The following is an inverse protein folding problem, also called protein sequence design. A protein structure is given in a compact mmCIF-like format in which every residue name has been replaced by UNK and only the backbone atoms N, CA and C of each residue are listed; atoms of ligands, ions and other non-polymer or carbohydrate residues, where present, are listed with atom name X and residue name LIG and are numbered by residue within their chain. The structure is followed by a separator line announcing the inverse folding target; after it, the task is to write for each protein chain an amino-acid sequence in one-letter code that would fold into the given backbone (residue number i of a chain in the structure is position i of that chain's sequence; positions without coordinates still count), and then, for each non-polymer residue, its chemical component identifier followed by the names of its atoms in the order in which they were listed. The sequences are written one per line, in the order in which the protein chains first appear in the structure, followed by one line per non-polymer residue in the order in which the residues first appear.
data_IF_045402312194
#
_entry.id   IF_045402312194
#
_cell.length_a   1.000
_cell.length_b   1.000
_cell.length_c   1.000
_cell.angle_alpha   90.00
_cell.angle_beta   90.00
_cell.angle_gamma   90.00
#
_symmetry.space_group_name_H-M   'P 1'
#
loop_
_entity.id
_entity.type
_entity.pdbx_description
1 polymer ?
#
# COMPACT_ATOMS: atom_id res chain seq x y z
N UNK A 1 -3.26 7.14 0.63
CA UNK A 1 -2.02 7.41 1.75
C UNK A 1 -2.01 6.40 2.53
N UNK A 2 -1.42 5.14 2.65
CA UNK A 2 -1.68 4.12 3.75
C UNK A 2 -1.08 4.98 5.22
N UNK A 3 -1.69 4.07 6.30
CA UNK A 3 -1.85 4.72 7.60
C UNK A 3 0.12 4.28 8.21
N UNK A 4 0.98 3.42 7.02
CA UNK A 4 2.23 3.31 7.97
C UNK A 4 3.14 4.25 6.96
N UNK A 5 2.40 4.70 6.57
CA UNK A 5 3.43 5.94 5.33
C UNK A 5 3.67 7.37 6.65
N UNK A 6 2.54 7.68 7.09
CA UNK A 6 2.14 8.78 7.95
C UNK A 6 2.79 8.65 9.53
N UNK A 7 2.53 7.24 9.61
CA UNK A 7 3.11 6.73 11.06
C UNK A 7 4.57 7.07 10.81
N UNK A 8 5.24 6.39 9.71
CA UNK A 8 6.98 6.58 9.94
C UNK A 8 7.15 8.12 9.40
N UNK A 9 6.60 8.78 8.87
CA UNK A 9 6.76 10.30 8.76
C UNK A 9 6.76 10.89 10.39
N UNK A 10 5.79 10.98 10.87
CA UNK A 10 5.45 11.87 12.28
C UNK A 10 7.15 10.86 12.99
N UNK A 11 6.82 9.59 13.04
CA UNK A 11 8.43 9.58 14.15
C UNK A 11 9.93 9.82 13.71
N UNK A 12 9.78 9.85 12.32
CA UNK A 12 11.00 10.57 11.50
C UNK A 12 11.21 11.73 11.96
N UNK A 13 9.97 12.55 11.73
CA UNK A 13 10.40 14.01 11.94
C UNK A 13 10.70 14.00 13.98
N UNK A 14 9.99 12.88 14.09
CA UNK A 14 10.18 13.33 15.87
C UNK A 14 11.74 12.77 16.11
N UNK A 15 12.28 12.26 15.88
CA UNK A 15 13.49 11.42 15.73
C UNK A 15 14.39 12.96 15.14
N UNK A 16 14.23 13.39 14.08
CA UNK A 16 14.79 14.59 13.64
C UNK A 16 15.12 15.71 14.54
N UNK A 17 13.93 16.06 15.20
CA UNK A 17 13.67 16.77 16.10
C UNK A 17 14.75 16.42 17.65
N UNK A 18 14.61 15.78 18.23
CA UNK A 18 14.91 14.91 19.34
C UNK A 18 16.70 14.55 18.58
N UNK A 19 16.91 14.36 17.87
CA UNK A 19 18.44 14.18 17.16
C UNK A 19 19.19 15.78 17.18
N UNK A 20 18.39 16.56 16.51
CA UNK A 20 18.70 18.04 16.72
C UNK A 20 19.04 18.82 17.76
N UNK A 21 17.93 18.50 18.54
CA UNK A 21 18.28 18.89 20.27
C UNK A 21 18.92 18.39 20.85
N UNK A 22 19.56 17.33 20.74
CA UNK A 22 20.59 16.92 21.26
C UNK A 22 22.03 17.08 20.45
N UNK A 23 22.54 17.45 19.07
CA UNK A 23 23.38 17.92 18.94
C UNK A 23 23.86 18.95 18.99
N UNK A 24 22.94 20.31 19.31
CA UNK A 24 23.03 21.24 19.96
C UNK A 24 23.52 21.76 21.10
N UNK A 25 22.80 20.52 22.00
CA UNK A 25 23.72 20.44 23.49
C UNK A 25 24.65 20.05 23.64
N UNK A 26 24.81 18.78 22.47
CA UNK A 26 26.47 18.71 22.41
C UNK A 26 27.43 19.45 21.91
N UNK A 27 26.67 20.29 21.14
CA UNK A 27 27.80 21.05 20.32
C UNK A 27 28.22 22.33 21.76
N UNK A 28 27.05 23.01 22.28
CA UNK A 28 27.28 23.55 23.22
C UNK A 28 28.08 23.61 24.59
N UNK A 29 27.82 21.77 25.04
CA UNK A 29 28.87 21.40 25.86
C UNK A 29 30.46 21.21 25.54
N UNK A 30 30.50 21.23 24.50
CA UNK A 30 31.56 20.89 23.88
C UNK A 30 32.55 21.99 23.98
N UNK A 31 31.57 23.11 23.39
CA UNK A 31 32.14 24.74 23.15
C UNK A 31 32.59 24.72 24.43
N UNK A 32 31.88 25.09 25.48
CA UNK A 32 32.06 25.71 27.07
C UNK A 32 33.62 24.77 27.45
N UNK A 33 33.36 23.43 27.59
CA UNK A 33 34.66 22.63 27.89
C UNK A 33 35.80 23.51 27.12
N UNK A 34 35.92 23.17 25.55
CA UNK A 34 37.12 23.83 25.03
C UNK A 34 37.71 25.16 26.01
N UNK A 35 36.60 26.01 25.72
CA UNK A 35 36.78 27.30 26.71
C UNK A 35 37.25 27.48 28.22
N UNK A 36 36.70 26.41 28.58
CA UNK A 36 37.19 26.41 30.35
C UNK A 36 38.74 25.72 29.99
N UNK A 37 38.97 24.49 29.52
CA UNK A 37 39.93 23.83 29.38
C UNK A 37 41.29 24.82 29.17
N UNK A 38 40.94 25.41 27.71
CA UNK A 38 41.51 26.65 27.30
C UNK A 38 41.74 27.72 28.19
N UNK A 39 41.36 28.60 29.14
CA UNK A 39 41.26 29.27 30.10
C UNK A 39 41.91 28.64 31.43
N UNK A 40 42.01 27.75 31.70
CA UNK A 40 42.60 27.06 32.76
C UNK A 40 44.04 26.48 32.30
N UNK A 41 44.37 25.76 31.25
CA UNK A 41 45.66 25.90 30.76
C UNK A 41 46.41 26.73 30.24
N UNK A 42 46.02 28.27 30.04
CA UNK A 42 46.87 29.74 29.99
C UNK A 42 46.87 30.17 31.27
N UNK A 43 46.00 29.99 32.24
CA UNK A 43 46.10 30.42 33.95
C UNK A 43 47.45 29.58 34.29
N UNK A 44 47.30 28.00 34.04
CA UNK A 44 48.71 27.41 34.66
C UNK A 44 50.00 27.64 33.64
N UNK A 45 50.00 28.16 32.16
CA UNK A 45 51.01 28.39 31.30
C UNK A 45 51.38 29.43 31.88
N UNK A 46 50.60 30.66 32.23
CA UNK A 46 51.08 32.24 32.96
C UNK A 46 51.76 32.15 34.27
N UNK A 47 51.08 31.23 34.68
CA UNK A 47 51.95 31.36 36.55
C UNK A 47 52.93 30.18 36.45
N UNK A 48 53.40 29.42 35.50
CA UNK A 48 54.64 28.82 35.21
C UNK A 48 55.85 29.71 34.32
N UNK A 49 55.38 30.06 33.44
CA UNK A 49 55.65 31.28 32.31
C UNK A 49 56.26 32.78 33.52
N UNK A 50 55.45 33.14 34.55
CA UNK A 50 56.05 34.07 35.19
C UNK A 50 57.23 33.55 36.25
N UNK A 51 56.48 32.88 36.61
CA UNK A 51 58.05 32.13 37.74
C UNK A 51 59.38 31.85 37.31
N UNK A 52 59.42 31.47 36.14
CA UNK A 52 60.59 31.31 35.37
C UNK A 52 61.03 32.96 34.63
N UNK A 53 60.02 33.36 34.15
CA UNK A 53 60.88 34.76 33.27
C UNK A 53 61.14 35.97 34.54
N UNK A 54 60.76 35.93 35.93
CA UNK A 54 61.04 36.47 36.91
C UNK A 54 62.51 36.17 37.49
N UNK A 55 62.73 34.85 37.02
CA UNK A 55 64.32 34.71 37.53
C UNK A 55 65.34 34.52 36.13
N UNK A 56 64.87 35.08 34.98
CA UNK A 56 65.67 35.46 34.02
C UNK A 56 65.26 36.82 33.70
N UNK A 57 64.40 37.32 33.95
CA UNK A 57 64.84 39.43 34.42
C UNK A 57 65.38 39.79 35.37
N UNK A 58 66.09 39.03 35.92
CA UNK A 58 66.74 39.24 37.82
C UNK A 58 68.18 39.38 37.27
N UNK A 59 68.25 38.90 36.01
CA UNK A 59 69.59 38.33 35.92
C UNK A 59 69.86 39.48 34.20
N UNK A 60 68.81 40.43 33.38
CA UNK A 60 68.83 40.72 32.29
C UNK A 60 68.90 39.70 30.91
N UNK A 61 68.75 38.43 31.25
CA UNK A 61 69.55 37.52 30.20
C UNK A 61 67.89 37.05 29.08
N UNK A 62 68.00 38.40 28.07
CA UNK A 62 66.87 38.25 27.34
C UNK A 62 66.78 37.28 26.43
N UNK A 63 67.82 36.49 25.77
CA UNK A 63 67.78 35.15 24.91
C UNK A 63 67.15 33.94 25.61
N UNK A 64 67.78 33.93 26.83
CA UNK A 64 66.90 32.84 27.91
C UNK A 64 65.77 32.97 27.61
N UNK A 65 65.03 33.73 28.06
CA UNK A 65 63.45 34.39 28.41
C UNK A 65 62.84 34.19 26.63
N UNK A 66 63.47 34.00 25.57
CA UNK A 66 62.80 34.33 24.69
C UNK A 66 63.08 32.51 24.57
N UNK A 67 63.81 32.02 24.63
CA UNK A 67 64.17 30.56 23.93
C UNK A 67 63.17 29.56 24.72
N UNK A 68 63.00 30.32 26.30
CA UNK A 68 61.96 29.42 27.10
C UNK A 68 60.69 29.73 26.42
N UNK A 69 60.05 30.73 26.61
CA UNK A 69 59.28 30.81 25.25
C UNK A 69 58.60 30.09 24.35
N UNK A 70 59.55 30.29 23.23
CA UNK A 70 59.34 29.49 22.24
C UNK A 70 59.63 27.79 22.75
N UNK A 71 60.60 27.32 23.59
CA UNK A 71 59.81 26.10 23.68
C UNK A 71 58.75 25.62 24.29
N UNK A 72 58.25 26.65 25.38
CA UNK A 72 56.97 26.15 25.89
C UNK A 72 55.72 26.01 24.95
N UNK A 73 55.94 27.20 23.95
CA UNK A 73 54.39 27.10 23.32
C UNK A 73 54.88 26.89 21.82
N UNK A 74 55.78 25.87 21.23
CA UNK A 74 55.94 25.66 20.20
C UNK A 74 54.90 24.55 19.91
N UNK A 75 54.25 23.99 20.83
CA UNK A 75 53.01 22.82 20.53
C UNK A 75 51.34 24.18 19.87
N UNK A 76 51.60 25.20 19.70
CA UNK A 76 50.24 25.95 18.93
C UNK A 76 49.12 26.40 19.79
N UNK A 77 49.19 26.08 21.08
CA UNK A 77 47.65 26.40 21.75
C UNK A 77 47.54 28.26 21.99
N UNK A 78 48.86 28.63 22.05
CA UNK A 78 49.18 30.03 22.76
C UNK A 78 49.08 31.14 21.20
N UNK A 79 48.49 32.01 21.22
CA UNK A 79 48.58 33.18 19.88
C UNK A 79 49.71 33.82 19.98
N UNK A 80 49.34 34.58 21.57
CA UNK A 80 50.61 35.54 21.33
C UNK A 80 51.02 35.78 22.86
N UNK A 81 52.60 36.01 22.90
CA UNK A 81 53.23 36.44 24.84
C UNK A 81 53.55 37.71 24.32
N UNK A 82 52.78 38.86 25.20
CA UNK A 82 53.09 40.35 25.55
C UNK A 82 53.72 40.02 27.19
N UNK A 83 55.42 40.48 26.94
CA UNK A 83 55.24 41.42 28.40
C UNK A 83 55.50 43.04 28.56
N UNK A 84 55.05 43.75 29.14
CA UNK A 84 55.16 44.95 28.97
C UNK A 84 56.22 45.70 30.35
N UNK A 85 56.63 45.95 30.36
CA UNK A 85 57.66 47.07 31.59
C UNK A 85 56.01 47.47 32.43
N UNK A 86 56.49 48.63 33.21
CA UNK A 86 55.56 48.92 34.51
C UNK A 86 55.20 50.37 33.99
N UNK A 87 56.18 50.97 32.76
CA UNK A 87 55.82 51.91 32.25
C UNK A 87 55.05 52.01 30.73
N UNK A 88 54.64 50.31 30.63
CA UNK A 88 53.84 49.91 29.33
C UNK A 88 54.87 49.88 28.08
N UNK A 89 55.43 49.55 28.15
CA UNK A 89 56.53 49.50 27.11
C UNK A 89 56.84 47.98 26.93
N UNK A 90 56.56 47.75 25.30
CA UNK A 90 56.72 46.30 25.30
C UNK A 90 58.23 45.77 25.56
N UNK A 91 58.41 44.43 26.31
CA UNK A 91 60.21 44.17 26.78
C UNK A 91 60.16 43.13 25.99
N UNK A 92 59.63 42.01 25.40
CA UNK A 92 59.35 41.12 25.07
C UNK A 92 57.51 40.72 24.12
N UNK A 93 57.64 40.51 22.68
CA UNK A 93 56.93 40.04 22.58
C UNK A 93 56.82 39.31 21.06
N UNK A 94 55.72 37.82 21.30
CA UNK A 94 56.08 36.88 20.32
C UNK A 94 54.93 36.00 19.88
N UNK A 95 54.56 36.46 18.39
CA UNK A 95 53.01 36.19 18.35
C UNK A 95 53.41 34.78 17.23
N UNK A 96 52.89 33.88 17.50
CA UNK A 96 52.63 32.40 16.70
C UNK A 96 51.55 32.57 15.82
N UNK A 97 52.18 32.15 13.98
CA UNK A 97 51.49 31.63 13.43
C UNK A 97 50.94 30.28 13.11
N UNK A 98 50.28 29.59 13.55
CA UNK A 98 49.68 28.32 13.26
C UNK A 98 49.14 28.56 12.03
N UNK A 99 49.95 27.35 11.01
CA UNK A 99 49.71 27.27 9.43
C UNK A 99 48.49 26.39 9.54
N UNK A 100 47.39 26.47 8.79
CA UNK A 100 46.68 25.48 8.36
C UNK A 100 45.18 25.06 9.24
N UNK A 101 44.11 26.01 9.23
CA UNK A 101 42.61 25.52 9.48
C UNK A 101 42.04 24.97 8.98
N UNK A 102 42.34 23.47 9.01
CA UNK A 102 41.28 22.52 8.17
C UNK A 102 39.77 22.88 8.82
N UNK A 103 39.36 23.93 9.02
CA UNK A 103 38.04 24.82 9.26
C UNK A 103 36.76 25.22 8.57
N UNK A 104 35.96 24.74 8.45
CA UNK A 104 35.21 25.73 7.24
C UNK A 104 35.02 27.23 7.38
N UNK A 105 34.60 27.98 6.61
CA UNK A 105 34.41 29.28 7.00
C UNK A 105 33.49 29.56 6.99
N UNK A 106 32.34 28.94 7.84
CA UNK A 106 30.88 29.26 8.18
C UNK A 106 31.07 28.81 9.77
N UNK A 107 31.64 28.64 10.13
CA UNK A 107 31.73 27.88 11.41
C UNK A 107 31.87 28.82 12.26
N UNK A 108 32.95 29.81 12.13
CA UNK A 108 32.91 31.10 12.94
C UNK A 108 31.70 32.03 12.67
N UNK A 109 30.82 32.07 11.46
CA UNK A 109 29.69 32.81 11.72
C UNK A 109 28.47 32.74 12.53
N UNK A 110 28.87 31.31 12.57
CA UNK A 110 27.41 30.28 13.39
C UNK A 110 27.98 30.24 14.90
N UNK A 111 28.90 29.75 15.01
CA UNK A 111 29.51 29.78 16.81
C UNK A 111 30.85 30.43 16.67
N UNK A 112 30.04 31.33 17.53
CA UNK A 112 31.59 32.55 18.45
C UNK A 112 32.10 31.69 19.18
N UNK A 113 33.50 31.87 19.11
CA UNK A 113 34.16 31.32 20.07
C UNK A 113 35.10 32.61 20.51
N UNK A 114 34.87 33.52 21.87
CA UNK A 114 35.49 34.24 22.30
C UNK A 114 36.87 34.25 22.67
N UNK A 115 38.08 35.01 22.33
CA UNK A 115 39.51 35.04 22.86
C UNK A 115 39.56 34.81 24.10
N UNK A 116 40.49 34.29 24.57
CA UNK A 116 40.77 33.60 25.79
C UNK A 116 42.21 34.43 26.67
N UNK A 117 42.17 35.63 27.00
CA UNK A 117 43.40 36.06 27.54
C UNK A 117 43.28 36.32 29.00
N UNK A 118 44.74 35.50 29.07
CA UNK A 118 44.98 35.73 30.80
C UNK A 118 46.00 36.99 30.90
N UNK A 119 46.29 37.95 32.18
CA UNK A 119 46.95 38.54 32.66
C UNK A 119 47.84 38.63 33.58
N UNK A 120 48.91 38.39 33.76
CA UNK A 120 49.50 38.29 35.29
C UNK A 120 50.20 39.17 35.55
N UNK A 121 50.64 40.04 36.82
CA UNK A 121 52.12 40.97 37.41
C UNK A 121 53.10 40.36 37.68
N UNK A 122 53.93 40.71 37.05
CA UNK A 122 55.30 40.20 37.87
C UNK A 122 55.48 40.94 38.97
N UNK A 123 56.17 40.77 39.92
CA UNK A 123 56.59 40.84 41.18
C UNK A 123 58.06 40.98 41.61
N UNK A 124 58.64 41.16 42.19
CA UNK A 124 59.91 40.81 43.20
C UNK A 124 59.84 41.44 44.49
N UNK A 125 59.29 40.96 45.58
CA UNK A 125 59.04 41.57 46.40
C UNK A 125 58.01 42.73 46.47
N UNK A 126 58.43 44.00 46.26
CA UNK A 126 57.64 45.14 46.43
C UNK A 126 57.69 45.57 45.15
N UNK A 127 58.95 45.21 44.20
CA UNK A 127 58.99 46.14 43.06
C UNK A 127 58.16 45.49 41.93
N UNK A 128 57.15 45.61 41.22
CA UNK A 128 57.00 45.18 40.05
C UNK A 128 58.07 45.57 38.52
N UNK A 129 57.84 44.45 38.34
CA UNK A 129 58.61 44.21 37.32
C UNK A 129 58.06 44.12 35.56
N UNK A 130 56.76 44.08 35.67
CA UNK A 130 55.84 44.47 34.23
C UNK A 130 54.45 43.12 34.62
N UNK A 131 53.69 43.37 33.48
CA UNK A 131 53.16 42.73 32.96
C UNK A 131 52.90 41.17 31.90
N UNK A 132 52.78 40.45 32.15
CA UNK A 132 52.46 39.19 31.00
C UNK A 132 51.39 38.95 30.85
N UNK A 133 50.65 38.65 29.38
CA UNK A 133 49.60 38.46 29.00
C UNK A 133 50.20 36.99 28.29
N UNK A 134 49.24 36.56 27.70
CA UNK A 134 48.95 35.34 27.36
C UNK A 134 47.68 35.43 26.17
N UNK A 135 47.32 34.99 24.95
CA UNK A 135 46.81 35.08 24.17
C UNK A 135 45.91 33.59 23.70
N UNK A 136 44.87 33.13 23.87
CA UNK A 136 44.85 31.64 23.82
C UNK A 136 44.40 31.60 22.28
N UNK A 137 45.19 30.48 21.27
CA UNK A 137 44.92 30.39 20.11
C UNK A 137 43.49 29.88 19.75
N UNK A 138 42.78 30.81 18.49
CA UNK A 138 41.07 30.93 18.90
C UNK A 138 41.62 29.36 17.35
N UNK A 139 42.26 29.50 16.70
CA UNK A 139 42.08 28.38 15.67
C UNK A 139 42.37 27.03 16.07
N UNK A 140 43.30 26.82 17.18
CA UNK A 140 43.18 25.71 18.28
C UNK A 140 41.84 25.08 19.01
N UNK A 141 40.50 26.28 18.90
CA UNK A 141 39.43 25.48 19.50
C UNK A 141 38.69 25.49 18.62
N UNK A 142 38.67 25.94 17.46
CA UNK A 142 37.58 25.74 16.30
C UNK A 142 38.04 24.45 15.61
N UNK A 143 39.34 23.91 15.47
CA UNK A 143 39.65 22.96 15.06
C UNK A 143 38.98 21.62 16.03
N UNK A 144 39.12 21.52 17.36
CA UNK A 144 38.46 21.12 18.14
C UNK A 144 37.31 20.80 18.14
N UNK A 145 36.58 21.98 17.83
CA UNK A 145 34.98 21.89 17.95
C UNK A 145 34.62 21.15 16.42
N UNK A 146 35.27 21.41 15.44
CA UNK A 146 34.78 21.00 14.10
C UNK A 146 35.47 19.40 14.29
N UNK A 147 35.93 18.93 14.66
CA UNK A 147 36.23 17.26 14.96
C UNK A 147 35.57 16.83 15.56
N UNK A 148 34.94 17.82 16.67
CA UNK A 148 33.63 17.24 17.37
C UNK A 148 32.26 16.87 16.53
N UNK A 149 31.81 18.46 15.63
CA UNK A 149 30.93 18.15 15.09
C UNK A 149 30.99 17.48 13.98
N UNK A 150 32.07 17.11 13.56
CA UNK A 150 31.84 15.92 12.23
C UNK A 150 31.77 14.97 12.57
N UNK A 151 32.70 14.69 13.87
CA UNK A 151 32.22 12.96 14.28
C UNK A 151 31.02 12.71 14.68
N UNK A 152 30.65 13.85 15.76
CA UNK A 152 29.10 13.72 15.67
C UNK A 152 28.14 13.73 14.73
N UNK A 153 27.92 14.56 14.14
CA UNK A 153 27.26 14.61 12.67
C UNK A 153 27.49 13.51 11.65
N UNK A 154 28.60 12.86 11.91
CA UNK A 154 28.56 11.83 10.96
C UNK A 154 27.47 10.44 11.27
N UNK A 155 28.05 10.27 13.13
CA UNK A 155 27.31 9.44 13.67
C UNK A 155 26.18 9.32 13.81
N UNK A 156 25.25 10.86 13.74
CA UNK A 156 23.94 10.62 13.57
C UNK A 156 23.28 10.77 12.16
N UNK A 157 23.84 11.22 11.51
CA UNK A 157 23.50 10.34 10.13
C UNK A 157 23.75 9.46 10.22
N UNK A 158 24.39 8.49 9.94
CA UNK A 158 24.48 6.92 9.73
C UNK A 158 23.47 6.51 11.31
N UNK A 159 22.97 7.09 12.12
CA UNK A 159 22.44 6.45 12.88
C UNK A 159 20.75 6.65 12.61
N UNK A 160 20.42 7.87 11.90
CA UNK A 160 19.49 8.19 11.00
C UNK A 160 18.78 7.64 10.07
N UNK A 161 19.89 6.80 8.99
CA UNK A 161 19.71 5.85 7.80
C UNK A 161 19.84 4.17 8.82
N UNK A 162 20.21 4.21 9.37
CA UNK A 162 19.67 2.47 10.18
C UNK A 162 18.57 2.53 10.57
N UNK A 163 18.48 4.12 11.43
CA UNK A 163 17.10 3.73 12.19
C UNK A 163 15.82 3.99 11.29
N UNK A 164 15.89 4.59 9.80
CA UNK A 164 14.50 4.85 8.74
C UNK A 164 14.41 3.78 8.49
N UNK A 165 15.68 2.64 8.35
CA UNK A 165 15.83 1.27 7.57
C UNK A 165 14.54 0.08 8.56
N UNK A 166 14.86 0.56 9.98
CA UNK A 166 14.37 -0.69 11.20
C UNK A 166 13.38 0.09 11.29
N UNK A 167 12.93 1.44 11.30
CA UNK A 167 11.41 1.84 11.26
C UNK A 167 10.29 1.54 10.46
N UNK A 168 10.68 1.82 8.96
CA UNK A 168 10.05 1.05 7.45
C UNK A 168 10.14 -0.16 7.81
N UNK A 169 10.98 -1.19 8.08
CA UNK A 169 11.15 -2.59 8.32
C UNK A 169 9.99 -2.98 9.35
N UNK A 170 10.11 -2.33 10.68
CA UNK A 170 9.01 -2.56 11.55
C UNK A 170 7.97 -1.90 11.36
N UNK A 171 7.65 -1.20 10.86
CA UNK A 171 5.99 -0.53 10.34
C UNK A 171 5.45 -1.45 9.41
N UNK A 172 6.25 -1.71 8.11
CA UNK A 172 5.41 -3.01 7.31
C UNK A 172 5.28 -4.07 7.81
N UNK A 173 5.83 -4.76 8.53
CA UNK A 173 5.44 -6.09 9.66
C UNK A 173 4.35 -6.28 10.15
N UNK A 174 4.20 -4.66 10.77
CA UNK A 174 3.24 -4.55 12.12
C UNK A 174 2.01 -4.17 11.19
N UNK A 175 1.94 -3.89 10.71
CA UNK A 175 0.57 -3.20 9.46
C UNK A 175 0.52 -4.09 8.21
N UNK A 176 0.99 -5.11 7.58
CA UNK A 176 0.66 -5.95 7.12
C UNK A 176 -0.71 -6.40 6.87
N UNK A 177 -1.06 -7.28 8.49
CA UNK A 177 -1.83 -8.28 8.94
C UNK A 177 -3.57 -6.88 8.62
N UNK A 178 -3.37 -5.35 8.70
CA UNK A 178 -4.58 -4.91 8.54
C UNK A 178 -4.86 -4.81 7.34
N UNK A 179 -3.58 -5.00 6.18
CA UNK A 179 -4.01 -4.61 4.49
C UNK A 179 -4.46 -5.91 4.33
N UNK A 180 -4.04 -6.95 4.78
CA UNK A 180 -4.83 -8.10 4.64
C UNK A 180 -6.42 -8.72 5.19
N UNK A 181 -6.65 -7.50 6.16
CA UNK A 181 -7.88 -7.38 6.61
C UNK A 181 -8.76 -6.86 6.02
N UNK A 182 -8.17 -5.63 5.13
CA UNK A 182 -9.03 -4.65 4.37
C UNK A 182 -8.98 -5.45 3.20
N UNK A 183 -8.24 -6.09 2.87
CA UNK A 183 -8.54 -7.31 1.54
C UNK A 183 -9.30 -8.08 1.41
N UNK A 184 -9.78 -8.58 2.82
CA UNK A 184 -10.77 -9.59 2.91
C UNK A 184 -11.75 -9.19 2.85
N UNK A 185 -12.12 -7.67 3.66
CA UNK A 185 -13.23 -7.42 3.67
C UNK A 185 -13.98 -6.66 2.56
N UNK A 186 -12.95 -6.48 1.61
CA UNK A 186 -13.51 -5.77 0.11
C UNK A 186 -13.82 -6.98 -0.56
N UNK A 187 -13.09 -8.24 -0.43
CA UNK A 187 -13.40 -9.54 -1.02
C UNK A 187 -14.57 -10.40 -0.64
N UNK A 188 -15.27 -9.74 0.45
CA UNK A 188 -16.53 -10.34 1.21
C UNK A 188 -16.81 -9.58 0.94
N UNK A 189 -16.93 -8.09 0.76
CA UNK A 189 -17.99 -7.31 0.20
C UNK A 189 -18.05 -7.61 -1.62
N UNK A 190 -17.22 -8.18 -2.03
CA UNK A 190 -17.41 -8.87 -3.68
C UNK A 190 -18.08 -9.87 -3.73
N UNK A 191 -18.34 -10.57 -2.64
CA UNK A 191 -19.31 -12.02 -2.18
C UNK A 191 -18.31 -13.23 -2.68
N UNK A 192 -16.77 -12.82 -2.72
CA UNK A 192 -15.84 -13.88 -2.90
C UNK A 192 -15.06 -14.16 -1.85
N UNK A 193 -16.17 -15.44 -1.00
CA UNK A 193 -15.70 -15.53 0.35
C UNK A 193 -14.28 -16.76 0.07
N UNK A 194 -13.43 -16.06 -0.32
CA UNK A 194 -11.90 -16.78 -0.40
C UNK A 194 -10.97 -16.93 1.51
N UNK A 195 -11.47 -18.14 1.90
CA UNK A 195 -9.84 -18.58 2.82
C UNK A 195 -10.43 -17.86 4.15
N UNK A 196 -10.10 -18.51 5.23
CA UNK A 196 -9.83 -17.70 6.14
C UNK A 196 -8.56 -16.94 6.47
N UNK A 197 -8.57 -15.87 7.63
CA UNK A 197 -7.70 -14.96 7.60
C UNK A 197 -6.43 -15.70 8.83
N UNK A 198 -5.39 -15.70 8.25
CA UNK A 198 -4.32 -16.34 9.72
C UNK A 198 -4.25 -15.04 10.82
N UNK A 199 -4.23 -16.14 11.77
CA UNK A 199 -3.86 -15.45 12.93
C UNK A 199 -3.20 -14.43 12.77
N UNK A 200 -3.27 -12.94 13.36
CA UNK A 200 -1.82 -12.18 13.28
C UNK A 200 -1.01 -12.38 14.34
N UNK A 201 0.04 -11.78 14.59
CA UNK A 201 1.07 -11.80 15.45
C UNK A 201 0.39 -11.43 16.92
N UNK A 202 -0.15 -9.68 16.59
CA UNK A 202 -0.69 -9.00 17.48
C UNK A 202 -2.17 -9.42 18.32
N UNK A 203 -2.12 -9.31 19.59
CA UNK A 203 -3.30 -9.56 20.25
C UNK A 203 -4.76 -8.76 19.79
N UNK A 204 -4.54 -7.64 19.72
CA UNK A 204 -5.52 -6.74 19.21
C UNK A 204 -6.39 -7.12 18.37
N UNK A 205 -5.20 -7.22 16.88
CA UNK A 205 -5.86 -7.59 16.06
C UNK A 205 -6.32 -9.31 15.90
N UNK A 206 -5.90 -10.01 16.86
CA UNK A 206 -6.01 -11.32 16.76
C UNK A 206 -7.87 -11.96 16.97
N UNK A 207 -8.27 -10.78 18.02
CA UNK A 207 -9.61 -10.77 18.22
C UNK A 207 -10.69 -10.42 16.92
N UNK A 208 -10.05 -9.28 16.48
CA UNK A 208 -11.06 -9.04 15.10
C UNK A 208 -10.99 -10.13 14.25
N UNK A 209 -9.71 -10.60 13.91
CA UNK A 209 -9.39 -11.49 13.01
C UNK A 209 -10.90 -12.93 13.10
N UNK A 210 -10.45 -13.22 14.41
CA UNK A 210 -11.54 -14.13 14.94
C UNK A 210 -12.87 -13.50 15.12
N UNK A 211 -13.28 -12.37 14.88
CA UNK A 211 -14.78 -12.23 14.77
C UNK A 211 -14.81 -12.28 13.63
N UNK A 212 -13.93 -11.32 12.41
CA UNK A 212 -14.12 -11.59 11.17
C UNK A 212 -14.31 -12.34 10.39
N UNK A 213 -13.65 -13.48 10.58
CA UNK A 213 -13.62 -15.46 10.55
C UNK A 213 -14.97 -15.73 10.84
N UNK A 214 -15.38 -15.74 11.85
CA UNK A 214 -17.12 -16.47 12.68
C UNK A 214 -18.17 -15.74 11.93
N UNK A 215 -17.78 -14.43 11.63
CA UNK A 215 -19.22 -13.68 10.80
C UNK A 215 -19.39 -14.20 9.15
N UNK A 216 -17.99 -14.09 8.87
CA UNK A 216 -17.62 -15.12 7.59
C UNK A 216 -18.32 -16.29 7.32
N UNK A 217 -17.84 -17.35 8.26
CA UNK A 217 -18.31 -18.71 8.77
C UNK A 217 -19.91 -18.92 9.15
N UNK A 218 -20.38 -18.26 9.56
CA UNK A 218 -22.05 -17.78 9.82
C UNK A 218 -22.45 -17.34 8.44
N UNK A 219 -21.84 -16.13 7.63
CA UNK A 219 -22.63 -16.47 6.48
C UNK A 219 -22.26 -17.23 5.42
N UNK A 220 -21.41 -18.02 5.12
CA UNK A 220 -21.71 -18.96 4.25
C UNK A 220 -22.34 -20.12 4.88
N UNK A 221 -23.09 -20.70 6.28
CA UNK A 221 -23.00 -21.26 6.67
C UNK A 221 -24.99 -20.89 6.35
N UNK A 222 -25.59 -19.81 6.58
CA UNK A 222 -26.43 -19.37 6.37
C UNK A 222 -27.24 -19.27 4.74
N UNK A 223 -25.88 -18.93 3.59
CA UNK A 223 -26.26 -19.28 2.36
C UNK A 223 -26.36 -20.65 1.84
N UNK A 224 -25.36 -21.17 2.64
CA UNK A 224 -25.91 -22.71 2.19
C UNK A 224 -26.84 -23.36 3.30
N UNK A 225 -27.45 -22.57 3.80
CA UNK A 225 -29.16 -23.40 4.61
C UNK A 225 -30.02 -22.68 3.24
N UNK A 226 -29.88 -21.19 2.96
CA UNK A 226 -30.68 -21.08 1.81
C UNK A 226 -30.96 -21.70 0.88
N UNK A 227 -29.88 -21.91 0.18
CA UNK A 227 -29.31 -23.07 -1.36
C UNK A 227 -29.80 -24.32 -0.60
N UNK A 228 -30.15 -25.00 0.55
CA UNK A 228 -30.52 -25.99 0.62
C UNK A 228 -32.27 -25.98 0.35
N UNK A 229 -32.83 -25.34 1.31
CA UNK A 229 -34.21 -24.83 1.06
C UNK A 229 -34.59 -24.36 -0.32
N UNK A 230 -33.94 -24.09 -0.71
CA UNK A 230 -34.63 -23.69 -2.39
C UNK A 230 -34.54 -25.06 -3.29
N UNK A 231 -33.15 -25.86 -2.90
CA UNK A 231 -33.20 -27.35 -3.27
C UNK A 231 -34.25 -28.19 -2.95
N UNK A 232 -35.11 -28.25 -2.01
CA UNK A 232 -35.20 -28.67 -1.21
C UNK A 232 -37.43 -28.88 -1.57
N UNK A 233 -37.34 -27.31 -1.10
CA UNK A 233 -38.77 -26.91 -2.25
C UNK A 233 -39.32 -26.94 -3.76
N UNK A 234 -37.76 -26.91 -4.47
CA UNK A 234 -37.74 -27.15 -6.05
C UNK A 234 -38.05 -28.88 -5.97
N UNK A 235 -37.67 -29.48 -5.39
CA UNK A 235 -38.00 -31.19 -5.33
C UNK A 235 -39.46 -31.37 -5.24
N UNK A 236 -40.30 -30.24 -4.57
CA UNK A 236 -41.64 -30.90 -4.37
C UNK A 236 -42.45 -29.99 -5.34
N UNK A 237 -41.60 -29.37 -5.98
CA UNK A 237 -42.42 -28.50 -7.26
C UNK A 237 -42.89 -30.28 -8.22
N UNK A 238 -44.39 -29.81 -8.90
CA UNK A 238 -44.20 -30.65 -9.94
C UNK A 238 -43.46 -30.83 -11.34
N UNK A 239 -43.03 -31.67 -11.98
CA UNK A 239 -42.42 -31.53 -13.32
C UNK A 239 -43.25 -30.49 -13.58
N UNK A 240 -43.03 -29.61 -14.15
CA UNK A 240 -43.75 -28.56 -15.29
C UNK A 240 -42.98 -28.77 -16.43
N UNK A 241 -44.02 -28.89 -17.17
CA UNK A 241 -43.15 -29.45 -18.71
C UNK A 241 -42.84 -28.03 -19.62
N UNK A 242 -41.65 -28.27 -20.27
CA UNK A 242 -40.98 -26.97 -20.13
C UNK A 242 -42.46 -25.93 -20.99
N UNK A 243 -42.04 -24.53 -20.60
CA UNK A 243 -42.84 -23.50 -20.90
C UNK A 243 -42.28 -23.20 -21.96
N UNK A 244 -42.85 -23.17 -23.71
CA UNK A 244 -42.28 -22.24 -25.04
C UNK A 244 -41.97 -21.05 -24.42
N UNK A 245 -40.77 -20.16 -24.97
CA UNK A 245 -40.14 -19.37 -25.15
C UNK A 245 -41.18 -18.18 -25.27
N UNK A 246 -41.39 -16.99 -24.23
CA UNK A 246 -42.17 -16.36 -24.91
C UNK A 246 -41.50 -14.89 -25.53
N UNK A 247 -42.12 -14.04 -26.27
CA UNK A 247 -41.15 -12.53 -26.93
C UNK A 247 -40.55 -13.14 -28.13
N UNK A 248 -40.41 -14.26 -28.69
CA UNK A 248 -39.73 -14.65 -29.74
C UNK A 248 -40.16 -14.20 -30.97
N UNK A 249 -39.43 -13.60 -32.04
CA UNK A 249 -39.90 -12.79 -32.68
C UNK A 249 -38.60 -13.33 -34.41
N UNK A 250 -39.46 -13.75 -35.45
CA UNK A 250 -38.10 -14.79 -36.69
C UNK A 250 -37.37 -13.44 -37.04
N UNK A 251 -36.14 -13.96 -37.07
CA UNK A 251 -35.59 -13.23 -38.15
C UNK A 251 -34.83 -13.88 -39.11
N UNK A 252 -34.11 -13.62 -40.39
CA UNK A 252 -33.17 -14.01 -41.18
C UNK A 252 -32.32 -15.37 -40.39
N UNK A 253 -32.29 -16.49 -41.81
CA UNK A 253 -31.04 -17.37 -41.21
C UNK A 253 -31.59 -18.04 -40.04
N UNK A 254 -32.90 -17.98 -40.05
CA UNK A 254 -33.05 -19.40 -39.25
C UNK A 254 -33.10 -19.37 -37.52
N UNK A 255 -32.87 -17.60 -37.47
CA UNK A 255 -33.11 -17.36 -36.06
C UNK A 255 -34.25 -16.85 -35.47
N UNK A 256 -34.23 -16.55 -34.38
CA UNK A 256 -35.33 -16.11 -33.53
C UNK A 256 -34.75 -14.76 -32.64
N UNK A 257 -35.11 -13.55 -32.40
CA UNK A 257 -34.73 -12.45 -31.74
C UNK A 257 -35.61 -12.86 -30.39
N UNK A 258 -35.40 -12.45 -29.39
CA UNK A 258 -36.00 -12.18 -27.92
C UNK A 258 -34.91 -11.14 -27.16
N UNK A 259 -36.21 -10.23 -26.43
CA UNK A 259 -36.06 -9.12 -26.12
C UNK A 259 -36.21 -9.32 -24.25
N UNK A 260 -35.62 -8.83 -23.48
CA UNK A 260 -35.89 -8.59 -22.28
C UNK A 260 -35.54 -7.55 -21.23
N UNK A 261 -36.77 -7.53 -20.85
CA UNK A 261 -37.37 -5.84 -20.27
C UNK A 261 -37.71 -5.63 -18.70
N UNK A 262 -37.09 -4.82 -18.18
CA UNK A 262 -37.14 -4.59 -16.28
C UNK A 262 -38.42 -4.85 -16.15
N UNK A 263 -38.82 -5.11 -14.83
CA UNK A 263 -39.83 -5.50 -14.56
C UNK A 263 -40.31 -4.12 -13.54
N UNK A 264 -38.83 -3.33 -13.46
CA UNK A 264 -38.80 -1.41 -12.76
C UNK A 264 -38.99 -0.76 -13.50
N UNK A 265 -39.63 -1.10 -15.32
CA UNK A 265 -39.65 0.30 -16.01
C UNK A 265 -39.76 0.11 -17.50
N UNK A 266 -39.93 0.72 -18.39
CA UNK A 266 -39.60 0.32 -19.72
C UNK A 266 -38.26 0.05 -20.49
N UNK A 267 -37.25 -0.31 -19.60
CA UNK A 267 -35.88 -0.42 -19.85
C UNK A 267 -35.54 -1.93 -20.13
N UNK A 268 -35.07 -1.47 -21.86
CA UNK A 268 -34.49 -3.02 -22.00
C UNK A 268 -33.18 -3.21 -21.68
N UNK A 269 -33.36 -4.33 -20.86
CA UNK A 269 -31.95 -5.04 -20.26
C UNK A 269 -31.29 -5.81 -20.82
N UNK A 270 -31.56 -6.80 -21.66
CA UNK A 270 -30.53 -8.05 -22.67
C UNK A 270 -31.64 -8.18 -24.33
N UNK A 271 -30.83 -8.52 -25.08
CA UNK A 271 -31.75 -8.75 -26.14
C UNK A 271 -30.48 -10.44 -26.70
N UNK A 272 -30.96 -11.22 -27.19
CA UNK A 272 -30.80 -13.16 -27.13
C UNK A 272 -30.83 -13.69 -28.92
N UNK A 273 -30.12 -13.84 -29.58
CA UNK A 273 -30.27 -14.53 -30.36
C UNK A 273 -30.90 -16.28 -30.26
N UNK A 274 -31.73 -16.73 -30.98
CA UNK A 274 -32.10 -18.14 -30.46
C UNK A 274 -31.96 -19.37 -31.83
N UNK A 275 -31.49 -20.17 -31.70
CA UNK A 275 -31.76 -20.79 -33.46
C UNK A 275 -32.67 -21.22 -33.16
N UNK A 276 -33.84 -21.88 -34.16
CA UNK A 276 -34.50 -22.43 -34.43
C UNK A 276 -34.55 -23.75 -34.37
N UNK A 277 -33.01 -24.08 -34.95
CA UNK A 277 -32.52 -25.28 -34.35
C UNK A 277 -31.31 -25.44 -33.99
N UNK A 278 -30.96 -25.78 -32.54
CA UNK A 278 -30.26 -25.42 -31.40
C UNK A 278 -29.18 -26.68 -32.52
N UNK A 279 -27.63 -26.01 -31.81
CA UNK A 279 -26.89 -26.93 -32.77
C UNK A 279 -26.42 -28.08 -31.58
N UNK A 280 -26.50 -29.26 -32.02
CA UNK A 280 -26.08 -30.63 -30.85
C UNK A 280 -24.51 -31.17 -31.10
N UNK A 281 -23.83 -31.94 -30.08
CA UNK A 281 -23.08 -32.52 -30.33
C UNK A 281 -22.72 -33.32 -31.51
N UNK A 282 -24.07 -33.67 -32.49
CA UNK A 282 -23.85 -34.43 -33.86
C UNK A 282 -23.94 -33.28 -34.81
N UNK A 283 -24.47 -32.07 -34.55
CA UNK A 283 -23.92 -30.92 -35.48
C UNK A 283 -22.47 -30.52 -35.89
N UNK A 284 -22.34 -30.41 -37.86
CA UNK A 284 -20.95 -29.84 -37.55
C UNK A 284 -20.09 -28.80 -37.54
N UNK A 285 -19.06 -29.21 -37.31
CA UNK A 285 -18.64 -28.30 -36.89
C UNK A 285 -18.82 -26.42 -37.59
N UNK A 286 -18.66 -26.83 -39.27
CA UNK A 286 -18.93 -25.98 -40.01
C UNK A 286 -20.86 -25.14 -39.89
N UNK A 287 -21.47 -25.99 -39.36
CA UNK A 287 -22.71 -25.62 -39.20
C UNK A 287 -22.49 -24.41 -38.04
N UNK A 288 -21.79 -25.26 -36.89
CA UNK A 288 -21.52 -24.06 -35.84
C UNK A 288 -21.14 -22.73 -36.09
N UNK A 289 -19.67 -22.62 -36.67
CA UNK A 289 -19.08 -21.63 -36.91
C UNK A 289 -19.58 -20.90 -38.29
N UNK A 290 -21.20 -21.30 -39.04
CA UNK A 290 -21.32 -19.89 -39.57
C UNK A 290 -23.02 -19.50 -38.62
N UNK A 291 -23.34 -20.68 -37.65
CA UNK A 291 -24.50 -19.84 -36.74
C UNK A 291 -23.45 -18.46 -36.08
N UNK A 292 -22.05 -18.97 -35.70
CA UNK A 292 -21.50 -17.87 -34.59
C UNK A 292 -21.15 -16.47 -35.50
N UNK A 293 -20.50 -16.85 -36.94
CA UNK A 293 -20.19 -15.79 -37.55
C UNK A 293 -21.45 -15.03 -37.67
N UNK A 294 -22.79 -15.55 -38.01
CA UNK A 294 -23.69 -14.85 -37.82
C UNK A 294 -23.99 -14.21 -36.74
N UNK A 295 -24.06 -14.66 -35.95
CA UNK A 295 -24.31 -14.03 -34.90
C UNK A 295 -23.08 -12.90 -34.09
N UNK A 296 -21.72 -12.79 -34.42
CA UNK A 296 -20.99 -12.18 -34.19
C UNK A 296 -21.00 -10.79 -35.56
N UNK A 297 -22.11 -11.00 -36.50
CA UNK A 297 -21.93 -9.93 -36.92
C UNK A 297 -23.53 -9.29 -36.60
N UNK A 298 -24.60 -9.76 -36.13
CA UNK A 298 -25.68 -9.44 -35.79
C UNK A 298 -25.50 -8.30 -34.41
N UNK A 299 -26.51 -7.31 -34.26
CA UNK A 299 -26.59 -6.49 -33.05
C UNK A 299 -26.79 -6.60 -32.01
N UNK A 300 -27.60 -8.14 -31.98
CA UNK A 300 -27.88 -8.82 -30.51
C UNK A 300 -26.42 -8.93 -29.91
N UNK A 301 -26.65 -8.96 -27.92
CA UNK A 301 -26.09 -8.74 -27.57
C UNK A 301 -25.62 -10.11 -27.00
N UNK A 302 -25.98 -10.89 -27.41
CA UNK A 302 -26.33 -12.32 -26.85
C UNK A 302 -26.60 -13.66 -27.53
N UNK A 303 -26.35 -14.72 -27.64
CA UNK A 303 -27.02 -15.98 -27.93
C UNK A 303 -26.78 -17.49 -27.18
N UNK A 304 -28.17 -17.56 -27.58
CA UNK A 304 -28.23 -19.13 -26.80
C UNK A 304 -27.66 -19.79 -27.44
N UNK A 305 -26.84 -21.23 -27.03
CA UNK A 305 -26.45 -22.66 -27.12
C UNK A 305 -27.17 -23.37 -25.89
N UNK A 306 -26.90 -24.91 -26.39
CA UNK A 306 -26.97 -25.85 -25.56
C UNK A 306 -25.73 -26.09 -24.82
N UNK A 307 -25.65 -26.67 -23.67
CA UNK A 307 -24.42 -26.59 -22.69
C UNK A 307 -24.20 -27.74 -23.18
N UNK A 308 -24.53 -28.87 -23.50
CA UNK A 308 -24.38 -30.00 -23.93
C UNK A 308 -23.12 -30.04 -25.24
N UNK A 309 -22.89 -28.62 -26.10
CA UNK A 309 -22.22 -28.11 -27.09
C UNK A 309 -20.98 -28.07 -26.32
N UNK A 310 -20.36 -28.32 -25.14
CA UNK A 310 -19.37 -28.17 -24.34
C UNK A 310 -18.81 -29.44 -24.39
N UNK A 311 -19.68 -30.68 -24.76
CA UNK A 311 -18.51 -31.87 -25.05
C UNK A 311 -18.56 -31.89 -26.33
N UNK A 312 -18.52 -31.13 -27.28
CA UNK A 312 -18.64 -31.37 -29.06
C UNK A 312 -17.02 -31.83 -29.33
N UNK A 313 -17.03 -33.05 -29.83
CA UNK A 313 -15.66 -33.41 -29.87
C UNK A 313 -14.74 -32.70 -30.77
N UNK A 314 -15.06 -31.86 -31.44
CA UNK A 314 -14.35 -31.31 -32.63
C UNK A 314 -14.38 -29.35 -32.10
N UNK A 315 -13.99 -29.13 -30.52
CA UNK A 315 -14.53 -27.77 -29.94
C UNK A 315 -13.64 -26.98 -30.04
N UNK A 316 -12.57 -27.53 -30.55
CA UNK A 316 -10.91 -26.94 -31.04
C UNK A 316 -11.24 -26.24 -32.20
N UNK A 317 -12.35 -26.57 -33.62
CA UNK A 317 -12.76 -25.68 -34.63
C UNK A 317 -13.16 -24.84 -34.76
N UNK A 318 -14.49 -24.62 -33.56
CA UNK A 318 -15.11 -23.34 -33.16
C UNK A 318 -15.33 -22.37 -32.69
N UNK A 319 -14.13 -23.23 -31.13
CA UNK A 319 -13.79 -22.37 -30.10
C UNK A 319 -13.60 -21.12 -29.79
N UNK A 320 -12.41 -20.54 -31.02
CA UNK A 320 -11.81 -19.32 -31.50
C UNK A 320 -12.63 -18.36 -32.05
N UNK A 321 -14.07 -19.00 -32.73
CA UNK A 321 -14.93 -17.76 -33.03
C UNK A 321 -16.36 -16.90 -31.79
N UNK A 322 -16.16 -18.13 -30.92
CA UNK A 322 -16.53 -18.00 -29.65
C UNK A 322 -15.82 -16.70 -28.90
N UNK A 323 -14.49 -17.10 -28.70
CA UNK A 323 -13.54 -16.09 -28.09
C UNK A 323 -13.31 -14.84 -28.80
N UNK A 324 -13.86 -14.96 -29.69
CA UNK A 324 -14.06 -13.24 -30.71
C UNK A 324 -15.38 -12.29 -30.50
N UNK A 325 -16.09 -12.87 -29.35
CA UNK A 325 -17.51 -12.41 -28.95
C UNK A 325 -17.49 -11.20 -27.50
N UNK A 326 -15.85 -10.54 -27.90
CA UNK A 326 -15.79 -10.04 -26.34
C UNK A 326 -16.80 -8.84 -26.23
N UNK A 327 -17.42 -9.20 -24.82
CA UNK A 327 -18.35 -7.83 -24.45
C UNK A 327 -19.53 -8.38 -24.87
N UNK A 328 -19.59 -9.45 -25.87
CA UNK A 328 -20.62 -10.15 -26.00
C UNK A 328 -21.57 -10.96 -25.23
N UNK A 329 -22.95 -11.64 -24.99
CA UNK A 329 -23.49 -12.56 -23.80
C UNK A 329 -23.20 -13.86 -24.73
N UNK A 330 -22.82 -15.17 -23.99
CA UNK A 330 -23.29 -16.79 -24.40
C UNK A 330 -24.15 -16.95 -23.03
N UNK A 331 -25.68 -17.30 -23.71
CA UNK A 331 -26.44 -17.94 -22.67
C UNK A 331 -26.10 -19.35 -23.25
N UNK A 332 -26.04 -20.24 -21.95
CA UNK A 332 -26.02 -21.70 -22.35
C UNK A 332 -27.39 -22.20 -21.45
N UNK A 333 -27.99 -22.98 -22.23
CA UNK A 333 -29.38 -23.39 -22.25
C UNK A 333 -28.90 -25.04 -21.38
N UNK A 334 -29.57 -24.90 -20.25
CA UNK A 334 -28.73 -26.41 -19.51
C UNK A 334 -29.71 -27.27 -20.48
N UNK A 335 -29.30 -28.28 -20.91
CA UNK A 335 -29.86 -29.06 -21.45
C UNK A 335 -29.49 -30.86 -20.90
N UNK A 336 -28.81 -31.05 -19.89
CA UNK A 336 -28.18 -31.90 -19.72
C UNK A 336 -28.22 -32.13 -17.99
N UNK A 337 -28.62 -33.77 -17.77
CA UNK A 337 -28.74 -34.18 -15.87
C UNK A 337 -27.24 -33.87 -15.65
N UNK A 338 -25.73 -33.43 -15.66
CA UNK A 338 -25.25 -33.11 -15.13
C UNK A 338 -23.77 -32.12 -15.69
N UNK A 339 -23.54 -31.24 -15.11
CA UNK A 339 -22.68 -30.37 -15.99
C UNK A 339 -21.71 -31.34 -16.50
N UNK A 340 -20.52 -30.48 -17.57
CA UNK A 340 -20.20 -30.95 -18.68
C UNK A 340 -18.90 -31.27 -17.75
N UNK A 341 -17.81 -32.06 -18.13
CA UNK A 341 -16.73 -32.91 -17.20
C UNK A 341 -15.28 -31.49 -17.75
N UNK A 342 -15.61 -30.98 -18.87
CA UNK A 342 -14.57 -30.17 -19.63
C UNK A 342 -14.87 -28.42 -19.38
N UNK A 343 -16.58 -28.67 -18.84
CA UNK A 343 -17.19 -27.30 -19.01
C UNK A 343 -16.44 -26.01 -18.64
N UNK A 344 -16.19 -26.09 -17.29
CA UNK A 344 -15.39 -25.32 -16.34
C UNK A 344 -14.48 -24.74 -16.95
N UNK A 345 -13.19 -25.44 -17.35
CA UNK A 345 -12.10 -25.22 -17.77
C UNK A 345 -12.24 -24.29 -19.54
N UNK A 346 -13.55 -24.95 -20.28
CA UNK A 346 -13.53 -23.96 -21.72
C UNK A 346 -14.40 -22.98 -21.03
N UNK A 347 -15.64 -23.23 -20.27
CA UNK A 347 -16.29 -21.78 -19.99
C UNK A 347 -15.16 -20.43 -19.56
N UNK A 348 -14.00 -21.28 -18.23
CA UNK A 348 -12.60 -20.05 -18.24
C UNK A 348 -12.04 -19.58 -19.01
N UNK A 349 -11.86 -20.33 -19.78
CA UNK A 349 -11.04 -20.07 -20.99
C UNK A 349 -11.94 -18.91 -22.42
N UNK A 350 -13.28 -18.72 -22.17
CA UNK A 350 -14.28 -18.08 -23.02
C UNK A 350 -13.67 -16.54 -22.01
N UNK A 351 -14.17 -16.92 -20.39
CA UNK A 351 -13.96 -15.78 -19.76
C UNK A 351 -12.78 -14.66 -19.60
N UNK A 352 -11.61 -15.45 -19.70
CA UNK A 352 -10.11 -15.20 -20.18
C UNK A 352 -10.25 -13.72 -21.13
N UNK A 353 -10.95 -14.46 -22.19
CA UNK A 353 -10.79 -13.85 -23.67
C UNK A 353 -12.15 -12.90 -23.57
N UNK A 354 -12.66 -12.15 -22.73
CA UNK A 354 -13.77 -11.35 -22.25
C UNK A 354 -15.71 -11.52 -22.70
N UNK A 355 -15.50 -12.71 -22.96
CA UNK A 355 -17.01 -13.42 -23.42
C UNK A 355 -17.69 -13.31 -21.79
N UNK A 356 -18.93 -12.43 -21.90
CA UNK A 356 -19.70 -12.78 -20.91
C UNK A 356 -20.57 -14.06 -20.94
N UNK A 357 -20.94 -14.71 -19.29
CA UNK A 357 -21.50 -15.62 -19.42
C UNK A 357 -22.96 -15.84 -18.74
N UNK A 358 -23.72 -16.30 -18.98
CA UNK A 358 -25.14 -16.27 -19.04
C UNK A 358 -25.84 -17.72 -18.79
N UNK A 359 -26.57 -18.06 -17.94
CA UNK A 359 -27.33 -19.33 -18.07
C UNK A 359 -28.96 -19.41 -18.08
N UNK A 360 -29.60 -20.12 -18.43
CA UNK A 360 -31.13 -20.99 -18.87
C UNK A 360 -31.07 -21.99 -18.64
N UNK A 361 -32.87 -22.14 -17.95
CA UNK A 361 -32.97 -23.16 -17.87
C UNK A 361 -32.49 -23.87 -16.86
N UNK A 362 -31.13 -23.66 -16.18
CA UNK A 362 -30.87 -24.60 -15.18
C UNK A 362 -31.73 -25.02 -13.71
N UNK A 363 -31.21 -26.13 -12.93
CA UNK A 363 -32.05 -26.94 -12.23
C UNK A 363 -31.65 -26.04 -10.64
N UNK A 364 -32.20 -25.62 -10.21
CA UNK A 364 -32.02 -24.83 -9.07
C UNK A 364 -31.49 -25.70 -7.58
N UNK A 365 -30.62 -26.33 -7.81
CA UNK A 365 -30.46 -27.25 -6.68
C UNK A 365 -28.61 -26.75 -6.13
N UNK A 366 -28.48 -26.78 -5.03
CA UNK A 366 -26.83 -26.46 -4.54
C UNK A 366 -25.64 -26.90 -5.07
N UNK A 367 -26.14 -27.85 -6.01
CA UNK A 367 -24.90 -28.44 -6.92
C UNK A 367 -24.40 -27.61 -7.77
N UNK A 368 -25.59 -27.17 -8.71
CA UNK A 368 -25.51 -25.94 -9.73
C UNK A 368 -25.11 -25.34 -8.95
N UNK A 369 -25.51 -24.42 -8.29
CA UNK A 369 -24.69 -22.98 -7.65
C UNK A 369 -23.12 -23.32 -7.41
N UNK A 370 -23.25 -24.38 -7.01
CA UNK A 370 -21.69 -24.64 -6.81
C UNK A 370 -20.50 -24.64 -7.74
N UNK A 371 -21.21 -25.13 -8.71
CA UNK A 371 -20.98 -24.67 -10.52
C UNK A 371 -20.62 -23.53 -10.99
N UNK A 372 -21.86 -23.01 -10.44
CA UNK A 372 -21.94 -21.68 -11.42
C UNK A 372 -21.17 -20.52 -10.33
N UNK A 373 -20.84 -20.76 -9.25
CA UNK A 373 -20.14 -19.43 -8.57
C UNK A 373 -18.67 -19.04 -9.17
N UNK A 374 -17.65 -20.01 -9.40
CA UNK A 374 -16.61 -19.71 -10.06
C UNK A 374 -17.06 -19.14 -11.23
N UNK A 375 -17.93 -19.47 -12.25
CA UNK A 375 -18.31 -18.54 -13.90
C UNK A 375 -18.60 -17.01 -13.05
N UNK A 376 -19.13 -17.25 -12.16
CA UNK A 376 -20.19 -16.12 -11.78
C UNK A 376 -20.73 -15.32 -12.97
N UNK A 377 -22.16 -15.90 -14.04
CA UNK A 377 -22.66 -15.58 -14.78
C UNK A 377 -23.50 -14.09 -14.33
N UNK A 378 -23.82 -13.47 -15.34
CA UNK A 378 -24.20 -11.87 -15.70
C UNK A 378 -25.64 -12.01 -15.08
N UNK A 379 -26.81 -13.24 -15.72
CA UNK A 379 -27.91 -13.51 -15.24
C UNK A 379 -27.91 -14.60 -15.65
N UNK A 380 -29.06 -15.59 -15.01
CA UNK A 380 -30.06 -16.31 -15.06
C UNK A 380 -31.34 -16.17 -15.62
N UNK A 381 -31.41 -16.80 -16.44
CA UNK A 381 -33.24 -17.04 -17.05
C UNK A 381 -33.69 -17.77 -16.89
N UNK A 382 -35.07 -18.09 -16.46
CA UNK A 382 -35.66 -18.80 -15.52
C UNK A 382 -36.99 -19.24 -15.81
N UNK A 383 -38.07 -19.98 -15.83
CA UNK A 383 -38.98 -19.87 -16.10
C UNK A 383 -40.03 -20.06 -14.96
N UNK A 384 -40.97 -18.57 -14.51
CA UNK A 384 -41.50 -18.87 -13.02
C UNK A 384 -42.47 -19.33 -13.01
N UNK A 385 -43.03 -20.26 -12.07
CA UNK A 385 -44.18 -21.29 -12.17
C UNK A 385 -44.92 -20.29 -10.63
N UNK A 386 -46.72 -20.90 -10.83
CA UNK A 386 -47.31 -20.11 -9.69
C UNK A 386 -46.97 -20.82 -7.76
N UNK A 387 -45.88 -20.57 -7.53
CA UNK A 387 -45.35 -20.58 -6.18
C UNK A 387 -44.45 -19.34 -5.64
N UNK A 388 -45.12 -18.18 -5.08
CA UNK A 388 -44.63 -17.42 -4.77
C UNK A 388 -43.34 -17.71 -3.84
N UNK A 389 -44.25 -18.57 -2.97
CA UNK A 389 -42.67 -18.70 -1.71
C UNK A 389 -41.23 -19.45 -2.26
N UNK A 390 -41.49 -19.90 -3.46
CA UNK A 390 -40.36 -20.89 -3.80
C UNK A 390 -39.36 -19.48 -4.51
N UNK A 391 -40.22 -18.79 -5.40
CA UNK A 391 -39.90 -17.61 -6.43
C UNK A 391 -38.78 -16.66 -5.48
N UNK A 392 -39.59 -16.38 -4.50
CA UNK A 392 -39.10 -15.20 -3.02
C UNK A 392 -37.53 -15.81 -2.95
N UNK A 393 -37.52 -16.69 -2.28
CA UNK A 393 -36.55 -17.71 -1.86
C UNK A 393 -35.36 -18.04 -2.82
N UNK A 394 -35.75 -18.26 -4.42
CA UNK A 394 -34.78 -18.70 -5.19
C UNK A 394 -34.00 -17.01 -5.79
N UNK A 395 -35.06 -16.33 -5.84
CA UNK A 395 -34.45 -14.12 -6.01
C UNK A 395 -33.39 -14.33 -5.34
N UNK A 396 -33.86 -14.15 -3.53
CA UNK A 396 -32.99 -13.95 -2.43
C UNK A 396 -31.90 -14.76 -2.87
N UNK A 397 -31.84 -16.10 -3.03
CA UNK A 397 -30.11 -16.58 -3.33
C UNK A 397 -29.64 -16.06 -4.57
N UNK A 398 -30.39 -16.10 -5.53
CA UNK A 398 -29.44 -15.85 -6.58
C UNK A 398 -29.07 -13.96 -6.49
N UNK A 399 -29.47 -13.34 -5.46
CA UNK A 399 -29.34 -11.87 -5.81
C UNK A 399 -28.83 -12.02 -4.48
N UNK A 400 -28.22 -12.79 -3.32
CA UNK A 400 -27.16 -12.88 -2.76
C UNK A 400 -25.44 -13.24 -2.94
N UNK A 401 -25.80 -13.93 -4.41
CA UNK A 401 -24.77 -14.89 -5.04
C UNK A 401 -24.08 -13.40 -6.14
N UNK A 402 -25.13 -12.21 -6.75
CA UNK A 402 -24.84 -11.54 -7.57
C UNK A 402 -25.36 -11.89 -8.40
N UNK A 403 -26.32 -12.41 -8.97
CA UNK A 403 -26.84 -12.59 -10.55
C UNK A 403 -28.28 -11.78 -10.44
N UNK A 404 -28.36 -12.04 -12.05
CA UNK A 404 -30.10 -10.87 -11.98
C UNK A 404 -30.61 -12.18 -12.61
N UNK A 405 -32.20 -11.88 -12.02
CA UNK A 405 -32.91 -12.99 -12.54
C UNK A 405 -34.06 -12.71 -13.68
N UNK A 406 -33.99 -13.31 -15.08
CA UNK A 406 -34.44 -13.28 -15.77
C UNK A 406 -35.71 -14.24 -16.05
N UNK A 407 -36.95 -14.15 -16.23
CA UNK A 407 -37.77 -14.63 -16.73
C UNK A 407 -37.86 -14.73 -18.30
N UNK A 408 -37.56 -15.83 -19.05
CA UNK A 408 -37.69 -16.15 -20.16
C UNK A 408 -38.71 -16.87 -20.84
N UNK A 409 -39.61 -17.49 -20.08
CA UNK A 409 -41.11 -17.77 -19.92
C UNK A 409 -41.91 -17.48 -19.13
N UNK A 410 -42.86 -17.16 -18.72
CA UNK A 410 -43.91 -17.52 -17.10
C UNK A 410 -45.32 -17.98 -17.37
N UNK A 411 -46.19 -18.18 -16.89
CA UNK A 411 -47.80 -18.06 -16.55
C UNK A 411 -48.13 -17.14 -16.66
N UNK A 412 -47.40 -16.53 -15.38
CA UNK A 412 -48.01 -15.29 -15.16
C UNK A 412 -47.33 -14.27 -16.21
N UNK A 413 -48.82 -13.59 -15.99
CA UNK A 413 -48.64 -12.07 -17.04
C UNK A 413 -48.31 -11.10 -16.23
N UNK A 414 -48.62 -10.93 -15.37
CA UNK A 414 -48.27 -9.65 -14.41
C UNK A 414 -46.74 -9.32 -13.96
N UNK A 415 -46.22 -7.89 -14.70
CA UNK A 415 -45.60 -7.67 -14.55
C UNK A 415 -45.09 -7.36 -12.79
N UNK A 416 -45.85 -7.20 -12.08
CA UNK A 416 -46.14 -6.36 -10.73
C UNK A 416 -46.14 -7.94 -9.97
N UNK A 417 -46.33 -9.05 -10.35
CA UNK A 417 -46.14 -10.78 -9.25
C UNK A 417 -44.80 -10.39 -9.95
N UNK A 418 -43.70 -10.54 -10.53
CA UNK A 418 -42.43 -11.04 -10.82
C UNK A 418 -42.10 -10.30 -10.36
N UNK A 419 -42.15 -9.39 -10.12
CA UNK A 419 -40.95 -8.10 -9.68
C UNK A 419 -41.49 -8.08 -8.31
N UNK A 420 -42.38 -8.77 -7.78
CA UNK A 420 -42.65 -8.80 -5.90
C UNK A 420 -42.52 -10.39 -5.60
N UNK A 421 -42.09 -11.27 -6.54
CA UNK A 421 -41.08 -12.18 -6.10
C UNK A 421 -39.43 -12.15 -6.24
N UNK A 422 -38.81 -10.82 -6.91
CA UNK A 422 -37.72 -10.54 -7.05
C UNK A 422 -37.32 -11.30 -8.35
N UNK A 423 -37.66 -11.40 -9.69
CA UNK A 423 -37.67 -10.85 -10.81
C UNK A 423 -37.19 -9.72 -11.23
N UNK A 424 -36.34 -9.10 -11.78
CA UNK A 424 -35.52 -8.02 -12.59
C UNK A 424 -35.71 -7.56 -13.96
N UNK A 425 -36.42 -9.22 -14.87
CA UNK A 425 -36.64 -8.77 -15.72
C UNK A 425 -37.23 -9.66 -16.78
N UNK A 426 -38.13 -9.76 -17.69
CA UNK A 426 -39.07 -10.83 -18.02
C UNK A 426 -39.07 -10.57 -19.86
N UNK A 427 -39.33 -11.48 -20.67
CA UNK A 427 -39.34 -11.57 -22.01
C UNK A 427 -40.37 -10.76 -22.61
N UNK A 428 -40.32 -10.52 -23.82
CA UNK A 428 -41.88 -9.43 -24.13
C UNK A 428 -41.35 -9.34 -25.94
N UNK A 429 -42.45 -9.22 -26.78
CA UNK A 429 -42.69 -8.66 -27.67
C UNK A 429 -42.16 -7.25 -27.85
N UNK A 430 -42.80 -6.65 -27.21
CA UNK A 430 -43.49 -5.28 -27.20
C UNK A 430 -42.02 -4.40 -26.25
N UNK A 431 -41.79 -3.40 -27.08
CA UNK A 431 -40.49 -2.27 -26.65
C UNK A 431 -42.42 -1.06 -26.65
N UNK A 432 -42.77 -1.44 -25.61
CA UNK A 432 -43.88 -0.22 -25.57
C UNK A 432 -43.11 0.97 -24.37
#
# INVERSE_FOLDING_TARGET
MSLAKLLNRIILILFVIGAALLFMLEVTTVRQSILDQMSANLETAITALGLVLQGTLLNDDKVLAETIVNAMFDGGFVSSVTLLDPDGQPLFQKVFHTAQQNVPSWLPSVIDMPPVNIEQELTDGWRMLGTLTLEGHTGYAYQHLWNAISRTGLALLAGLLVFTLVISWVCRRLLRPLEQINQQLVRIRKRQFSGSLESPWLQDLKELVISVNQLVSERKRDLLQQRLKVTQLGKQQAVTAELPLQGLMDEEEGMQQQYFFSTQGKIRLYSRLVPTIPPSIDSSPDEIKSLLEHWLSHPAEGLQLPLSLLNHADWTQFAPLLAKARGKTLDWRWDLASFPPLGEERLATLQEQGVEMAFSAIPMTNDTFNQLDPINPVFISCQPTQDPLYWNLVAQCLHSSGYTLLAEASEIQDVNTLRAWGIDGYASKEAS
#
